data_IF_458547155858
#
_entry.id   IF_458547155858
#
_cell.length_a   1.000
_cell.length_b   1.000
_cell.length_c   1.000
_cell.angle_alpha   90.00
_cell.angle_beta   90.00
_cell.angle_gamma   90.00
#
_symmetry.space_group_name_H-M   'P 1'
#
loop_
_entity.id
_entity.type
_entity.pdbx_description
1 polymer ?
#
# COMPACT_ATOMS: atom_id res chain seq x y z
N UNK A 1 5.02 -23.09 -34.03
CA UNK A 1 3.89 -21.97 -34.65
C UNK A 1 3.73 -21.12 -33.53
N UNK A 2 3.84 -19.86 -33.56
CA UNK A 2 3.77 -18.79 -32.18
C UNK A 2 2.25 -18.70 -31.94
N UNK A 3 1.38 -19.84 -31.04
CA UNK A 3 0.34 -19.64 -31.06
C UNK A 3 0.29 -17.82 -30.35
N UNK A 4 -0.71 -17.31 -30.67
CA UNK A 4 -1.44 -16.34 -30.75
C UNK A 4 -2.45 -16.23 -29.35
N UNK A 5 -1.46 -15.70 -28.28
CA UNK A 5 -2.19 -15.77 -27.03
C UNK A 5 -3.23 -14.71 -27.24
N UNK A 6 -4.61 -15.31 -26.66
CA UNK A 6 -5.80 -14.06 -26.97
C UNK A 6 -5.55 -12.67 -26.72
N UNK A 7 -6.30 -11.69 -27.67
CA UNK A 7 -5.95 -10.05 -28.03
C UNK A 7 -6.36 -9.88 -26.33
N UNK A 8 -7.13 -10.45 -25.39
CA UNK A 8 -7.13 -9.68 -23.98
C UNK A 8 -5.62 -10.07 -22.99
N UNK A 9 -5.07 -11.07 -23.75
CA UNK A 9 -4.11 -11.84 -22.63
C UNK A 9 -2.28 -11.02 -23.89
N UNK A 10 -2.81 -10.41 -25.21
CA UNK A 10 -1.59 -9.72 -25.84
C UNK A 10 -1.90 -8.47 -24.98
N UNK A 11 -2.69 -7.79 -24.63
CA UNK A 11 -2.52 -6.32 -24.37
C UNK A 11 -2.34 -6.43 -23.08
N UNK A 12 -2.19 -7.38 -22.58
CA UNK A 12 -1.44 -7.51 -20.57
C UNK A 12 -0.18 -7.96 -20.63
N UNK A 13 0.47 -8.72 -21.43
CA UNK A 13 1.62 -8.81 -22.11
C UNK A 13 2.58 -7.83 -22.81
N UNK A 14 3.38 -6.75 -21.41
CA UNK A 14 3.98 -5.53 -22.29
C UNK A 14 3.32 -4.56 -21.40
N UNK A 15 2.48 -4.53 -20.66
CA UNK A 15 1.73 -2.71 -19.86
C UNK A 15 3.15 -2.02 -19.54
N UNK A 16 2.81 -1.23 -19.98
CA UNK A 16 3.53 -0.14 -19.27
C UNK A 16 3.24 0.30 -17.92
N UNK A 17 3.96 0.97 -17.06
CA UNK A 17 4.18 1.58 -15.60
C UNK A 17 2.54 3.00 -15.68
N UNK A 18 2.49 3.24 -16.88
CA UNK A 18 1.62 4.39 -16.98
C UNK A 18 0.43 3.44 -17.23
N UNK A 19 0.54 2.69 -18.12
CA UNK A 19 -0.91 2.20 -17.82
C UNK A 19 -1.34 1.63 -16.89
N UNK A 20 -0.40 0.98 -15.46
CA UNK A 20 -0.99 0.49 -14.82
C UNK A 20 -2.02 1.92 -13.97
N UNK A 21 -0.65 3.09 -13.91
CA UNK A 21 -1.43 3.78 -12.82
C UNK A 21 -2.43 4.65 -13.42
N UNK A 22 -2.83 4.76 -14.54
CA UNK A 22 -4.00 5.35 -15.31
C UNK A 22 -5.28 3.94 -14.76
N UNK A 23 -5.19 2.93 -15.16
CA UNK A 23 -6.20 2.01 -14.91
C UNK A 23 -6.58 1.79 -13.85
N UNK A 24 -5.62 1.67 -12.62
CA UNK A 24 -5.85 2.26 -11.20
C UNK A 24 -6.43 3.44 -11.11
N UNK A 25 -6.30 4.24 -11.42
CA UNK A 25 -6.70 5.62 -10.67
C UNK A 25 -8.72 5.33 -11.39
N UNK A 26 -8.72 4.99 -12.64
CA UNK A 26 -9.92 4.80 -13.44
C UNK A 26 -11.01 3.92 -12.75
N UNK A 27 -10.27 2.51 -11.59
CA UNK A 27 -10.75 1.69 -11.28
C UNK A 27 -11.50 2.69 -9.95
N UNK A 28 -10.65 3.01 -9.14
CA UNK A 28 -10.80 3.95 -8.07
C UNK A 28 -12.22 4.87 -8.25
N UNK A 29 -11.88 5.76 -9.34
CA UNK A 29 -12.87 6.97 -9.25
C UNK A 29 -14.06 6.16 -10.42
N UNK A 30 -14.16 5.22 -10.89
CA UNK A 30 -15.20 4.63 -11.25
C UNK A 30 -16.18 3.94 -10.12
N UNK A 31 -15.29 3.88 -8.88
CA UNK A 31 -15.91 2.82 -7.84
C UNK A 31 -15.58 3.85 -6.50
N UNK A 32 -16.25 4.54 -6.46
CA UNK A 32 -16.00 5.80 -5.05
C UNK A 32 -16.23 5.21 -3.79
N UNK A 33 -17.30 4.25 -3.91
CA UNK A 33 -17.90 3.14 -2.73
C UNK A 33 -16.60 2.22 -2.16
N UNK A 34 -15.50 1.90 -3.11
CA UNK A 34 -13.81 1.38 -2.43
C UNK A 34 -13.76 2.29 -1.46
N UNK A 35 -13.38 3.67 -1.36
CA UNK A 35 -13.13 4.32 -0.45
C UNK A 35 -13.73 4.64 0.82
N UNK A 36 -15.08 4.20 0.91
CA UNK A 36 -15.51 3.89 2.43
C UNK A 36 -14.82 4.21 3.48
N UNK A 37 -13.78 2.89 3.36
CA UNK A 37 -13.20 2.02 4.52
C UNK A 37 -12.16 3.16 4.84
N UNK A 38 -11.93 4.17 3.66
CA UNK A 38 -10.45 5.21 4.16
C UNK A 38 -12.02 6.31 4.97
N UNK A 39 -12.47 6.63 4.81
CA UNK A 39 -13.52 7.71 5.70
C UNK A 39 -13.31 7.99 6.78
N UNK A 40 -13.15 6.91 7.68
CA UNK A 40 -13.11 6.86 9.00
C UNK A 40 -11.35 7.29 9.33
N UNK A 41 -10.66 6.94 8.15
CA UNK A 41 -8.83 7.20 8.64
C UNK A 41 -8.99 8.69 8.64
N UNK A 42 -9.79 9.20 8.03
CA UNK A 42 -10.03 10.63 7.25
C UNK A 42 -9.89 11.42 8.48
N UNK A 43 -11.49 10.92 9.06
CA UNK A 43 -12.23 11.81 10.39
C UNK A 43 -11.42 11.94 11.46
N UNK A 44 -10.75 10.01 11.62
CA UNK A 44 -9.48 10.55 12.80
C UNK A 44 -8.60 11.53 12.77
N UNK A 45 -7.76 11.61 11.41
CA UNK A 45 -6.63 12.53 11.20
C UNK A 45 -7.08 13.94 11.11
N UNK A 46 -8.43 14.28 10.61
CA UNK A 46 -9.64 15.49 10.99
C UNK A 46 -9.47 16.39 12.20
N UNK A 47 -9.99 15.17 13.00
CA UNK A 47 -10.22 15.42 14.28
C UNK A 47 -8.53 15.54 15.22
N UNK A 48 -7.61 14.58 15.41
CA UNK A 48 -6.26 15.06 15.50
C UNK A 48 -5.80 16.31 15.08
N UNK A 49 -5.76 16.44 13.92
CA UNK A 49 -5.70 17.87 13.44
C UNK A 49 -6.06 18.92 14.05
N UNK A 50 -7.19 18.97 14.34
CA UNK A 50 -7.69 20.46 14.77
C UNK A 50 -7.45 20.00 16.53
N UNK A 51 -7.50 19.18 16.74
CA UNK A 51 -6.75 18.73 18.35
C UNK A 51 -5.23 19.66 19.11
N UNK A 52 -4.52 19.39 17.75
CA UNK A 52 -2.91 19.77 17.54
C UNK A 52 -3.34 21.15 17.30
N UNK A 53 -4.15 21.66 16.63
CA UNK A 53 -3.99 23.19 16.32
C UNK A 53 -4.21 24.24 17.26
N UNK A 54 -5.49 23.88 17.86
CA UNK A 54 -5.91 24.06 18.59
C UNK A 54 -5.28 24.71 19.64
N UNK A 55 -4.07 23.59 20.87
CA UNK A 55 -3.20 24.44 21.33
C UNK A 55 -1.74 25.22 21.32
N UNK A 56 -1.55 25.26 19.33
CA UNK A 56 -1.07 25.77 18.68
C UNK A 56 -1.39 27.04 18.52
N UNK A 57 -2.37 27.53 18.15
CA UNK A 57 -3.42 28.80 18.15
C UNK A 57 -3.24 29.57 19.67
N UNK A 58 -3.53 28.74 20.52
CA UNK A 58 -4.00 29.38 21.98
C UNK A 58 -2.54 29.49 22.70
N UNK A 59 -1.63 29.01 22.49
CA UNK A 59 0.26 29.11 22.58
C UNK A 59 0.64 30.52 22.30
N UNK A 60 0.08 31.46 21.35
CA UNK A 60 0.37 32.73 20.68
C UNK A 60 1.73 32.57 19.95
N UNK A 61 2.60 31.74 19.77
CA UNK A 61 3.61 31.42 18.87
C UNK A 61 3.74 30.18 18.81
N UNK A 62 4.05 29.77 17.35
CA UNK A 62 4.36 28.95 16.38
C UNK A 62 5.88 28.56 16.91
N UNK A 63 6.71 29.77 17.41
CA UNK A 63 8.14 29.62 17.61
C UNK A 63 8.03 29.13 19.28
N UNK A 64 7.27 29.10 19.90
CA UNK A 64 7.47 28.48 21.28
C UNK A 64 6.48 27.72 22.02
N UNK A 65 6.23 26.81 20.55
CA UNK A 65 4.90 25.71 21.20
C UNK A 65 5.48 25.27 22.76
N UNK A 66 4.23 25.23 23.31
CA UNK A 66 4.41 24.56 24.60
C UNK A 66 4.23 23.13 24.60
N UNK A 67 5.24 22.79 25.02
CA UNK A 67 5.95 20.80 24.96
C UNK A 67 5.14 20.12 25.70
N UNK A 68 4.29 20.82 26.93
CA UNK A 68 3.88 20.18 27.98
C UNK A 68 2.11 19.34 27.47
N UNK A 69 1.65 19.91 26.24
CA UNK A 69 0.75 19.57 25.51
C UNK A 69 1.19 18.13 24.56
N UNK A 70 2.07 18.08 24.18
CA UNK A 70 2.40 17.01 23.18
C UNK A 70 3.38 15.88 24.03
N UNK A 71 3.65 16.09 25.91
CA UNK A 71 3.84 14.88 26.56
C UNK A 71 3.06 14.60 27.44
N UNK A 72 1.47 15.29 26.89
CA UNK A 72 0.56 14.87 28.13
C UNK A 72 0.01 13.33 28.00
N UNK A 73 -0.10 12.52 28.90
CA UNK A 73 -0.74 11.33 28.52
C UNK A 73 -2.41 11.48 27.86
N UNK A 74 -3.16 12.21 27.64
CA UNK A 74 -4.09 12.56 27.14
C UNK A 74 -3.30 12.82 25.54
N UNK A 75 -2.28 13.37 25.17
CA UNK A 75 -2.29 13.56 23.55
C UNK A 75 -1.22 11.98 23.03
N UNK A 76 -0.69 11.15 23.84
CA UNK A 76 -0.65 10.15 23.65
C UNK A 76 -1.02 9.05 23.18
N UNK A 77 -2.41 8.77 24.40
CA UNK A 77 -3.28 8.15 24.19
C UNK A 77 -3.96 8.46 23.08
N UNK A 78 -4.22 9.48 22.71
CA UNK A 78 -5.00 10.30 21.62
C UNK A 78 -3.87 9.48 20.03
N UNK A 79 -2.67 10.23 20.60
CA UNK A 79 -1.98 9.88 19.07
C UNK A 79 -2.05 8.48 18.41
N UNK A 80 -2.09 7.23 20.08
CA UNK A 80 -2.00 5.94 19.45
C UNK A 80 -3.47 5.66 18.86
N UNK A 81 -4.59 5.96 19.30
CA UNK A 81 -5.73 5.77 18.95
C UNK A 81 -6.06 6.22 17.71
N UNK A 82 -5.39 7.11 17.36
CA UNK A 82 -6.03 7.92 15.46
C UNK A 82 -5.08 6.97 14.85
N UNK A 83 -3.70 6.73 15.13
CA UNK A 83 -2.53 5.79 14.55
C UNK A 83 -3.67 4.58 14.13
N UNK A 84 -3.70 3.55 15.19
CA UNK A 84 -4.47 2.66 15.05
C UNK A 84 -5.80 2.62 14.08
N UNK A 85 -6.80 3.56 14.66
CA UNK A 85 -7.87 3.77 13.54
C UNK A 85 -7.26 4.23 11.96
N UNK A 86 -6.25 4.71 11.70
CA UNK A 86 -5.62 4.98 10.51
C UNK A 86 -5.09 4.20 9.64
N UNK A 87 -4.22 2.99 10.70
CA UNK A 87 -4.10 2.06 10.31
C UNK A 87 -4.69 0.51 9.74
N UNK A 88 -6.08 0.39 10.87
CA UNK A 88 -6.85 -0.30 10.65
C UNK A 88 -7.65 0.15 9.61
N UNK A 89 -8.80 1.00 9.30
CA UNK A 89 -9.59 1.27 7.98
C UNK A 89 -8.86 1.32 6.57
N UNK A 90 -7.11 1.79 6.90
CA UNK A 90 -6.45 1.90 5.47
C UNK A 90 -6.32 0.28 5.20
N UNK A 91 -6.11 -0.29 6.06
CA UNK A 91 -5.86 -2.20 5.86
C UNK A 91 -6.88 -2.47 5.43
N UNK A 92 -8.01 -2.48 6.08
CA UNK A 92 -9.53 -3.15 5.22
C UNK A 92 -9.22 -2.09 4.06
N UNK A 93 -9.32 -0.93 3.85
CA UNK A 93 -9.47 -0.57 2.26
C UNK A 93 -8.73 -1.20 1.42
N UNK A 94 -7.56 -1.42 1.51
CA UNK A 94 -6.42 -2.14 0.68
C UNK A 94 -7.09 -3.20 0.34
N UNK A 95 -7.10 -4.10 1.72
CA UNK A 95 -7.63 -5.79 0.78
C UNK A 95 -8.57 -5.59 0.76
N UNK A 96 -10.05 -4.77 0.61
CA UNK A 96 -11.11 -4.54 0.05
C UNK A 96 -10.37 -4.28 -1.87
N UNK A 97 -10.08 -2.82 -1.94
CA UNK A 97 -9.24 -2.80 -3.29
C UNK A 97 -8.89 -3.88 -3.88
N UNK A 98 -8.26 -4.84 -3.11
CA UNK A 98 -7.42 -6.19 -3.49
C UNK A 98 -8.15 -7.33 -4.63
N UNK A 99 -9.73 -7.35 -3.24
CA UNK A 99 -10.63 -8.61 -3.33
C UNK A 99 -11.46 -7.50 -4.61
N UNK A 100 -12.26 -6.52 -4.85
CA UNK A 100 -12.81 -5.82 -5.89
C UNK A 100 -12.05 -6.61 -6.99
N UNK A 101 -10.83 -5.94 -7.71
CA UNK A 101 -9.92 -6.29 -8.94
C UNK A 101 -10.17 -7.77 -8.67
N UNK A 102 -9.59 -8.83 -7.57
CA UNK A 102 -9.23 -10.17 -8.00
C UNK A 102 -10.42 -10.94 -8.39
N UNK A 103 -11.36 -10.14 -7.67
CA UNK A 103 -12.76 -11.12 -7.53
C UNK A 103 -13.88 -10.30 -8.72
N UNK A 104 -13.73 -9.63 -9.30
CA UNK A 104 -14.60 -8.57 -10.02
C UNK A 104 -16.52 -8.61 -8.95
N UNK A 105 -15.71 -8.39 -7.42
CA UNK A 105 -17.07 -8.50 -6.74
C UNK A 105 -17.94 -6.97 -6.90
N UNK A 106 -19.36 -7.25 -5.86
CA UNK A 106 -19.42 -5.66 -6.00
C UNK A 106 -18.83 -5.17 -4.93
N UNK A 107 -18.51 -4.11 -4.42
CA UNK A 107 -18.04 -2.52 -3.92
C UNK A 107 -18.38 -2.94 -2.50
N UNK A 108 -19.35 -3.27 -1.42
CA UNK A 108 -20.21 -4.29 -0.65
C UNK A 108 -19.62 -5.20 -0.48
N UNK A 109 -19.35 -6.49 -1.40
CA UNK A 109 -18.56 -7.76 -0.75
C UNK A 109 -17.27 -7.28 -0.20
N UNK A 110 -16.67 -6.18 -0.86
CA UNK A 110 -14.95 -6.19 -1.38
C UNK A 110 -14.83 -5.15 0.18
N UNK A 111 -15.57 -4.30 0.42
CA UNK A 111 -15.66 -4.21 1.92
C UNK A 111 -15.35 -4.96 3.24
N UNK A 112 -17.04 -5.70 3.26
CA UNK A 112 -17.05 -7.03 4.40
C UNK A 112 -15.89 -8.16 4.18
N UNK A 113 -15.15 -8.69 2.68
CA UNK A 113 -14.22 -9.36 2.83
C UNK A 113 -13.35 -8.84 3.57
N UNK A 114 -12.44 -7.51 3.24
CA UNK A 114 -11.73 -6.38 4.05
C UNK A 114 -11.93 -6.52 5.67
N UNK A 115 -13.04 -6.83 6.09
CA UNK A 115 -13.39 -6.59 7.57
C UNK A 115 -13.05 -8.07 8.33
N UNK A 116 -13.31 -8.81 7.20
CA UNK A 116 -13.20 -10.36 7.18
C UNK A 116 -12.00 -10.62 7.78
N UNK A 117 -10.80 -10.22 6.68
CA UNK A 117 -9.49 -10.32 6.22
C UNK A 117 -8.76 -9.59 7.35
N UNK A 118 -9.18 -8.87 8.45
CA UNK A 118 -8.82 -7.81 9.04
C UNK A 118 -7.61 -8.46 10.34
N UNK A 119 -7.86 -9.44 10.79
CA UNK A 119 -7.18 -10.42 11.72
C UNK A 119 -5.97 -10.91 11.05
N UNK A 120 -5.80 -11.53 9.43
CA UNK A 120 -4.72 -12.09 9.41
C UNK A 120 -3.77 -10.56 8.68
N UNK A 121 -4.79 -9.72 8.32
CA UNK A 121 -3.83 -8.55 7.57
C UNK A 121 -2.79 -8.19 8.70
N UNK A 122 -3.41 -7.86 10.08
CA UNK A 122 -2.43 -7.49 10.98
C UNK A 122 -1.43 -8.44 10.92
N UNK A 123 -1.66 -9.57 11.35
CA UNK A 123 -0.07 -10.47 11.59
C UNK A 123 0.32 -10.75 10.69
N UNK A 124 0.28 -10.53 9.22
CA UNK A 124 1.01 -10.86 8.02
C UNK A 124 1.91 -9.40 8.04
N UNK A 125 1.21 -8.28 7.84
CA UNK A 125 2.09 -6.89 8.22
C UNK A 125 2.56 -6.69 9.32
N UNK A 126 2.50 -7.12 10.51
CA UNK A 126 3.24 -7.22 11.54
C UNK A 126 4.53 -8.10 11.32
N UNK A 127 4.09 -9.25 10.78
CA UNK A 127 5.12 -10.49 10.51
C UNK A 127 5.92 -9.79 9.38
N UNK A 128 5.73 -9.05 8.22
CA UNK A 128 6.06 -8.36 7.40
C UNK A 128 7.27 -7.11 8.24
N UNK A 129 6.24 -6.37 8.47
CA UNK A 129 7.39 -5.02 9.26
C UNK A 129 8.36 -5.49 9.78
N UNK A 130 8.50 -6.58 11.21
CA UNK A 130 9.22 -6.99 11.64
C UNK A 130 10.20 -7.42 10.74
N UNK A 131 10.57 -8.10 9.57
CA UNK A 131 11.20 -8.34 8.73
C UNK A 131 12.24 -7.57 8.10
N UNK A 132 11.28 -6.80 7.38
CA UNK A 132 11.58 -4.93 7.05
C UNK A 132 12.19 -3.93 7.77
N UNK A 133 12.12 -4.42 9.15
CA UNK A 133 13.33 -3.60 10.13
C UNK A 133 14.33 -4.15 9.95
N UNK A 134 14.84 -5.65 9.75
CA UNK A 134 15.91 -5.91 9.87
C UNK A 134 17.31 -5.15 9.65
N UNK A 135 16.80 -4.83 7.77
CA UNK A 135 17.88 -4.36 7.10
C UNK A 135 18.30 -2.61 7.82
N UNK A 136 17.12 -2.65 9.00
CA UNK A 136 17.69 -1.11 9.51
C UNK A 136 18.55 -1.11 10.50
N UNK A 137 19.09 -2.48 11.18
CA UNK A 137 19.80 -2.63 12.00
C UNK A 137 21.73 -1.97 12.26
N UNK A 138 22.54 -2.37 10.70
CA UNK A 138 23.17 -1.72 10.20
C UNK A 138 23.44 -0.32 10.28
N UNK A 139 22.21 0.34 10.45
CA UNK A 139 22.06 2.21 10.50
C UNK A 139 22.62 2.18 12.26
N UNK A 140 21.82 1.80 13.08
CA UNK A 140 21.99 1.79 14.87
C UNK A 140 23.79 1.28 14.80
N UNK A 141 24.36 1.10 14.07
CA UNK A 141 25.61 0.57 13.92
C UNK A 141 26.85 1.77 13.92
N UNK A 142 26.26 2.21 12.08
CA UNK A 142 27.03 3.38 11.29
C UNK A 142 26.69 4.51 12.25
N UNK A 143 28.07 5.23 12.23
CA UNK A 143 27.51 7.12 13.08
C UNK A 143 27.91 7.80 11.99
N UNK A 144 27.83 7.43 10.16
CA UNK A 144 28.31 8.31 8.94
C UNK A 144 26.54 8.82 8.62
N UNK A 145 26.09 10.21 9.08
CA UNK A 145 24.91 10.90 8.27
C UNK A 145 24.76 10.69 7.25
N UNK A 146 25.76 10.63 5.88
CA UNK A 146 25.29 11.02 4.51
C UNK A 146 25.02 9.19 4.20
N UNK A 147 25.89 8.63 4.82
CA UNK A 147 25.35 6.72 4.79
C UNK A 147 24.26 6.56 5.19
N UNK A 148 23.70 7.19 6.31
CA UNK A 148 22.58 6.81 7.01
C UNK A 148 21.42 7.02 6.32
N UNK A 149 21.52 8.19 5.71
CA UNK A 149 20.57 9.15 4.76
C UNK A 149 20.31 8.31 3.59
N UNK A 150 21.50 8.05 2.83
CA UNK A 150 21.12 7.24 1.46
C UNK A 150 20.62 5.57 1.65
N UNK A 151 21.52 5.56 2.58
CA UNK A 151 20.60 3.94 2.82
C UNK A 151 19.13 3.77 3.35
N UNK A 152 19.09 5.01 4.37
CA UNK A 152 17.76 5.00 4.66
C UNK A 152 16.28 5.30 3.34
N UNK A 153 16.29 5.74 2.64
CA UNK A 153 16.21 6.39 1.35
C UNK A 153 16.05 5.09 0.60
N UNK A 154 17.01 4.40 0.32
CA UNK A 154 17.48 2.78 -0.58
C UNK A 154 16.16 2.14 0.08
N UNK A 155 16.00 2.19 1.45
CA UNK A 155 15.71 0.80 2.48
C UNK A 155 14.28 1.23 1.97
N UNK A 156 13.58 2.71 2.23
CA UNK A 156 12.37 2.96 2.04
C UNK A 156 11.48 3.01 0.92
N UNK A 157 12.11 2.69 -0.28
CA UNK A 157 12.10 2.72 -1.94
C UNK A 157 11.77 1.00 -1.87
N UNK A 158 12.61 0.43 -1.10
CA UNK A 158 12.14 -1.19 -1.30
C UNK A 158 11.47 -2.16 -0.38
N UNK A 159 10.59 -1.36 0.61
CA UNK A 159 9.80 -1.65 2.19
C UNK A 159 8.67 -1.31 0.72
N UNK A 160 8.31 -0.34 -0.04
CA UNK A 160 6.76 -0.08 -0.42
C UNK A 160 5.75 -1.48 -1.08
N UNK A 161 7.11 -1.81 -1.81
CA UNK A 161 6.41 -2.78 -2.99
C UNK A 161 6.16 -4.46 -2.71
N UNK A 162 6.75 -4.44 -1.13
CA UNK A 162 6.41 -6.15 -0.72
C UNK A 162 5.25 -5.17 0.60
N UNK A 163 5.24 -4.46 0.99
CA UNK A 163 3.97 -3.40 1.82
C UNK A 163 2.67 -3.86 0.92
N UNK A 164 2.62 -3.24 -0.78
CA UNK A 164 1.21 -3.29 -1.30
C UNK A 164 1.09 -4.22 -2.11
N UNK A 165 1.92 -5.43 -2.42
CA UNK A 165 1.83 -7.07 -2.88
C UNK A 165 0.99 -7.70 -1.59
N UNK A 166 1.18 -7.33 -0.84
CA UNK A 166 0.70 -8.34 0.51
C UNK A 166 -0.88 -8.32 0.37
N UNK A 167 -1.27 -7.45 0.23
CA UNK A 167 -2.81 -7.13 0.47
C UNK A 167 -3.56 -7.76 -0.98
N UNK A 168 -3.15 -8.07 -2.03
CA UNK A 168 -3.54 -9.06 -3.13
C UNK A 168 -3.14 -10.58 -3.03
N UNK A 169 -2.24 -11.17 -1.86
CA UNK A 169 -1.78 -11.75 -1.71
C UNK A 169 -2.87 -12.76 -0.58
N UNK A 170 -2.99 -11.54 0.79
CA UNK A 170 -4.00 -11.97 1.92
C UNK A 170 -5.27 -12.30 1.50
N UNK A 171 -5.73 -11.68 -0.07
CA UNK A 171 -6.89 -12.00 -0.33
C UNK A 171 -6.90 -13.80 -1.16
N UNK A 172 -5.88 -14.28 -1.07
CA UNK A 172 -5.80 -15.74 -2.08
C UNK A 172 -4.85 -16.70 -0.97
N UNK A 173 -4.66 -15.97 -0.12
CA UNK A 173 -3.80 -16.80 0.56
C UNK A 173 -3.63 -16.79 2.18
N UNK A 174 -3.70 -18.24 3.18
CA UNK A 174 -3.65 -17.80 4.39
C UNK A 174 -2.33 -17.73 5.16
N UNK A 175 -1.06 -17.64 4.42
CA UNK A 175 -0.20 -17.13 5.17
C UNK A 175 0.69 -16.45 3.90
N UNK A 176 0.66 -15.27 3.27
CA UNK A 176 1.08 -14.28 2.23
C UNK A 176 3.16 -14.07 2.27
N UNK A 177 3.28 -14.05 3.64
CA UNK A 177 5.01 -13.96 3.71
C UNK A 177 5.89 -14.39 2.73
N UNK A 178 5.58 -15.42 2.21
CA UNK A 178 6.95 -15.49 1.30
C UNK A 178 6.72 -15.51 0.05
N UNK A 179 5.06 -15.55 -0.46
CA UNK A 179 4.64 -15.51 -1.82
C UNK A 179 5.12 -13.99 -2.40
N UNK A 180 4.77 -12.58 -1.01
CA UNK A 180 4.90 -11.61 -1.18
C UNK A 180 6.40 -11.08 -1.61
N UNK A 181 7.56 -11.70 -1.36
CA UNK A 181 8.85 -11.41 -1.56
C UNK A 181 9.27 -12.48 -2.84
N UNK A 182 8.57 -13.75 -3.28
CA UNK A 182 8.69 -14.41 -4.28
C UNK A 182 7.91 -13.53 -5.84
N UNK A 183 6.90 -12.69 -5.48
CA UNK A 183 6.24 -11.75 -6.43
C UNK A 183 6.95 -10.58 -6.51
N UNK A 184 7.58 -10.08 -5.49
CA UNK A 184 8.37 -8.90 -5.52
C UNK A 184 9.60 -9.16 -6.72
N UNK A 185 10.15 -10.08 -6.13
CA UNK A 185 11.60 -11.17 -7.02
C UNK A 185 11.18 -10.77 -8.48
N UNK A 186 10.06 -11.49 -8.81
CA UNK A 186 9.73 -11.72 -10.77
C UNK A 186 9.29 -10.60 -10.82
N UNK A 187 8.72 -9.60 -10.11
CA UNK A 187 8.29 -8.14 -10.85
C UNK A 187 9.19 -7.12 -10.55
N UNK A 188 10.38 -7.82 -9.79
CA UNK A 188 11.40 -5.94 -9.03
C UNK A 188 11.56 -4.97 -10.13
N UNK A 189 11.98 -4.81 -11.60
CA UNK A 189 11.40 -3.78 -12.23
C UNK A 189 10.80 -2.71 -11.75
N UNK A 190 9.31 -3.32 -12.38
CA UNK A 190 8.03 -2.75 -12.22
C UNK A 190 7.59 -2.43 -10.88
N UNK A 191 7.75 -3.44 -9.52
CA UNK A 191 7.67 -3.14 -8.54
C UNK A 191 8.79 -1.71 -7.58
N UNK A 192 9.73 -1.72 -8.34
CA UNK A 192 10.42 -0.51 -7.57
C UNK A 192 10.34 0.70 -8.43
N UNK A 193 10.32 0.87 -9.50
CA UNK A 193 9.55 2.04 -10.31
C UNK A 193 8.20 2.61 -9.58
N UNK A 194 7.07 1.41 -9.29
CA UNK A 194 6.11 1.88 -8.39
C UNK A 194 5.98 2.72 -7.38
N UNK A 195 7.60 2.05 -6.74
CA UNK A 195 7.84 2.48 -4.95
C UNK A 195 8.24 3.46 -5.43
N UNK A 196 8.82 4.08 -6.35
CA UNK A 196 9.42 5.13 -6.27
C UNK A 196 8.59 6.43 -6.96
N UNK A 197 7.42 5.94 -8.08
CA UNK A 197 6.35 6.70 -8.34
C UNK A 197 5.61 6.60 -6.77
N UNK A 198 5.36 6.15 -6.39
CA UNK A 198 4.42 5.92 -4.74
C UNK A 198 5.10 7.02 -4.10
N UNK A 199 6.43 6.97 -3.39
CA UNK A 199 6.97 7.90 -2.32
C UNK A 199 6.88 9.62 -3.23
N UNK A 200 7.07 9.25 -4.69
CA UNK A 200 7.21 10.37 -5.20
C UNK A 200 5.60 11.57 -4.92
N UNK A 201 4.78 10.70 -5.33
CA UNK A 201 2.77 11.27 -5.47
C UNK A 201 3.12 11.48 -3.82
N UNK A 202 2.94 10.22 -2.92
CA UNK A 202 3.21 10.88 -1.58
C UNK A 202 3.47 11.96 -0.92
N UNK A 203 4.73 12.03 -1.49
CA UNK A 203 5.69 13.41 -0.93
C UNK A 203 5.23 14.47 -1.69
N UNK A 204 4.92 14.85 -2.84
CA UNK A 204 4.44 15.94 -3.38
C UNK A 204 3.32 16.29 -3.13
N UNK A 205 1.90 15.16 -2.63
CA UNK A 205 0.45 15.28 -2.20
C UNK A 205 0.65 16.36 -0.78
N UNK A 206 1.60 15.31 0.01
CA UNK A 206 1.98 16.11 1.51
C UNK A 206 2.96 16.89 1.49
N UNK A 207 3.52 17.55 0.43
CA UNK A 207 4.01 19.10 0.33
C UNK A 207 2.89 20.23 -0.28
N UNK A 208 1.73 19.65 -0.14
CA UNK A 208 0.45 20.89 0.13
C UNK A 208 -0.38 21.26 1.05
N UNK A 209 -0.93 21.91 1.34
CA UNK A 209 -1.64 21.98 2.62
C UNK A 209 -2.24 21.40 3.19
N UNK A 210 -1.16 21.35 4.71
CA UNK A 210 -1.18 19.61 5.29
C UNK A 210 -2.20 18.67 5.34
N UNK A 211 -3.26 19.49 5.75
CA UNK A 211 -5.09 18.96 5.51
C UNK A 211 -5.25 17.93 3.95
N UNK A 212 -5.00 18.96 2.98
CA UNK A 212 -5.26 18.47 1.66
C UNK A 212 -4.09 17.50 0.93
N UNK A 213 -3.15 17.65 1.41
CA UNK A 213 -2.03 16.54 1.32
C UNK A 213 -2.38 15.45 2.03
N UNK A 214 -2.94 15.60 3.54
CA UNK A 214 -3.27 13.69 4.29
C UNK A 214 -4.15 13.35 3.78
N UNK A 215 -5.43 14.22 3.09
CA UNK A 215 -7.01 14.07 2.19
C UNK A 215 -6.13 13.20 0.84
N UNK A 216 -5.79 13.99 0.25
CA UNK A 216 -5.24 13.14 -1.44
C UNK A 216 -4.67 11.72 -1.02
N UNK A 217 -3.68 11.71 -0.29
CA UNK A 217 -2.85 10.32 0.39
C UNK A 217 -3.55 9.48 0.90
N UNK A 218 -4.63 9.30 1.31
CA UNK A 218 -5.79 8.82 1.81
C UNK A 218 -6.51 8.05 0.71
N UNK A 219 -7.25 8.86 -0.03
CA UNK A 219 -8.28 8.52 -0.46
C UNK A 219 -8.23 8.44 -1.72
N UNK A 220 -6.73 8.71 -2.56
CA UNK A 220 -6.37 8.65 -4.07
C UNK A 220 -5.61 7.86 -3.88
N UNK A 221 -4.24 8.44 -3.26
CA UNK A 221 -2.57 7.61 -3.50
C UNK A 221 -2.52 6.63 -2.92
N UNK A 222 -2.90 5.93 -1.59
CA UNK A 222 -3.07 4.38 -1.07
C UNK A 222 -4.00 3.84 -2.18
N UNK A 223 -5.46 4.23 -2.11
CA UNK A 223 -6.04 3.18 -3.06
C UNK A 223 -5.53 3.07 -4.36
N UNK A 224 -5.36 3.80 -4.91
CA UNK A 224 -4.91 3.71 -6.43
C UNK A 224 -3.12 2.99 -6.48
N UNK A 225 -2.43 2.80 -5.51
CA UNK A 225 -1.53 2.09 -5.45
C UNK A 225 -1.27 0.77 -5.12
N UNK A 226 -2.57 0.81 -4.04
CA UNK A 226 -2.89 -0.80 -3.91
C UNK A 226 -3.68 -1.69 -5.48
N UNK A 227 -4.18 -0.48 -6.05
CA UNK A 227 -4.87 -1.36 -7.07
C UNK A 227 -3.74 -1.27 -8.06
N UNK A 228 -2.91 -0.74 -9.01
CA UNK A 228 -1.87 -0.82 -9.31
C UNK A 228 -0.90 -2.12 -9.01
N UNK A 229 -0.64 -2.11 -7.62
CA UNK A 229 -0.03 -3.57 -7.17
C UNK A 229 -0.71 -4.95 -7.01
N UNK A 230 -2.13 -4.83 -7.35
CA UNK A 230 -2.99 -5.92 -7.29
C UNK A 230 -3.07 -6.31 -8.83
N UNK A 231 -2.79 -5.29 -9.58
CA UNK A 231 -2.94 -5.68 -11.20
C UNK A 231 -1.83 -6.36 -11.52
N UNK A 232 -0.61 -5.89 -10.99
CA UNK A 232 0.73 -6.06 -11.24
C UNK A 232 1.08 -7.84 -11.05
N UNK A 233 0.46 -7.96 -9.86
CA UNK A 233 0.18 -9.40 -9.03
C UNK A 233 -0.83 -10.26 -10.51
N UNK A 234 -1.80 -9.64 -10.81
CA UNK A 234 -2.69 -10.44 -11.32
C UNK A 234 -2.01 -11.00 -12.96
N UNK A 235 -1.05 -9.92 -13.38
CA UNK A 235 -0.51 -10.32 -14.60
C UNK A 235 0.57 -11.09 -14.07
N UNK A 236 1.28 -11.41 -13.29
CA UNK A 236 2.12 -12.14 -12.55
C UNK A 236 1.97 -13.59 -12.56
N UNK A 237 0.33 -13.63 -11.69
CA UNK A 237 -0.30 -14.73 -11.38
C UNK A 237 -0.72 -15.61 -12.79
N UNK A 238 -1.37 -14.88 -13.75
CA UNK A 238 -1.57 -15.22 -15.32
C UNK A 238 -0.76 -15.79 -16.28
N UNK A 239 0.63 -15.28 -15.74
CA UNK A 239 2.05 -15.57 -16.51
C UNK A 239 1.97 -17.06 -16.14
N UNK A 240 1.91 -17.06 -14.89
CA UNK A 240 2.52 -18.08 -13.74
C UNK A 240 1.60 -19.51 -14.19
N UNK A 241 0.59 -19.29 -14.85
CA UNK A 241 -0.77 -20.38 -15.17
C UNK A 241 -0.71 -20.54 -16.36
N UNK A 242 -0.75 -19.97 -17.08
CA UNK A 242 -0.27 -19.92 -18.40
C UNK A 242 0.87 -20.75 -19.19
N UNK A 243 2.59 -20.57 -18.13
CA UNK A 243 3.86 -21.64 -18.91
C UNK A 243 2.99 -22.70 -17.79
N UNK A 244 1.94 -23.30 -16.56
CA UNK A 244 2.16 -24.38 -16.43
C UNK A 244 1.11 -25.09 -17.20
N UNK A 245 0.37 -24.20 -17.92
CA UNK A 245 -0.36 -25.33 -19.19
C UNK A 245 0.89 -26.10 -20.52
N UNK A 246 1.27 -24.64 -20.78
CA UNK A 246 2.36 -25.17 -21.86
C UNK A 246 3.21 -26.03 -21.57
N UNK A 247 4.01 -26.62 -20.20
CA UNK A 247 4.48 -27.50 -19.75
C UNK A 247 4.01 -28.79 -19.32
N UNK A 248 2.18 -28.92 -19.38
CA UNK A 248 1.51 -30.37 -19.25
C UNK A 248 1.29 -30.70 -20.30
N UNK A 249 0.76 -29.69 -21.54
CA UNK A 249 0.31 -30.40 -22.81
C UNK A 249 1.88 -30.93 -23.34
N UNK A 250 3.12 -31.02 -23.26
CA UNK A 250 3.56 -31.46 -23.67
C UNK A 250 4.58 -32.45 -23.40
N UNK A 251 3.74 -32.84 -21.80
CA UNK A 251 4.10 -34.18 -21.08
C UNK A 251 2.98 -35.67 -20.99
N UNK A 252 1.59 -34.58 -21.96
CA UNK A 252 0.76 -35.52 -22.57
C UNK A 252 0.85 -35.80 -24.04
N UNK A 253 1.51 -35.33 -24.59
CA UNK A 253 1.85 -35.58 -26.27
C UNK A 253 3.40 -36.46 -26.44
N UNK A 254 3.80 -37.19 -25.63
CA UNK A 254 4.44 -38.12 -25.52
C UNK A 254 4.24 -39.35 -24.94
#
# INVERSE_FOLDING_TARGET
>A
MDEVLPPDLKKRKGRGIDEYLSESLDIILSNPKLLIPFVPALLAILIYSIYILIPLIKGGSLFHPRLDFFTSKNFIILSIAVTLIVLLFSLIGMIGVSYFILKKSAPEEAIRFGVKRLPLALISYTVLLALLMIPYAPIVVVRNVPFIIVYTVIISMLIVSPLFMLSPLIVEKSFPITESFRVYTANFKKGVILSILYSLASSAVSSLIPFIGSFLNILIVIPMFTAAYTLLYEEWKISKESLFMIFHEEDVVK
#
